data_IF_773986098516
#
_entry.id   IF_773986098516
#
_cell.length_a   1.000
_cell.length_b   1.000
_cell.length_c   1.000
_cell.angle_alpha   90.00
_cell.angle_beta   90.00
_cell.angle_gamma   90.00
#
_symmetry.space_group_name_H-M   'P 1'
#
loop_
_entity.id
_entity.type
_entity.pdbx_description
1 polymer ?
#
# COMPACT_ATOMS: atom_id res chain seq x y z
N UNK A 1 22.39 22.56 8.46
CA UNK A 1 21.20 22.85 9.01
C UNK A 1 20.65 21.40 9.06
N UNK A 2 20.47 20.46 8.28
CA UNK A 2 19.90 19.27 8.23
C UNK A 2 21.11 18.33 9.26
N UNK A 3 22.32 18.39 9.25
CA UNK A 3 22.87 17.66 10.73
C UNK A 3 22.19 17.69 11.56
N UNK A 4 22.38 18.76 12.36
CA UNK A 4 22.35 19.25 13.95
C UNK A 4 20.88 18.83 14.01
N UNK A 5 19.84 18.75 13.15
CA UNK A 5 18.35 18.22 13.35
C UNK A 5 18.34 16.89 13.68
N UNK A 6 18.97 16.45 12.98
CA UNK A 6 19.13 14.72 13.06
C UNK A 6 19.86 14.33 13.70
N UNK A 7 21.02 14.76 14.48
CA UNK A 7 21.60 14.85 15.99
C UNK A 7 20.87 14.95 16.45
N UNK A 8 19.91 16.36 16.53
CA UNK A 8 18.88 16.53 17.78
C UNK A 8 17.32 15.76 18.07
N UNK A 9 17.14 15.03 16.47
CA UNK A 9 15.91 14.50 16.88
C UNK A 9 16.39 12.81 17.35
N UNK A 10 17.74 12.23 16.83
CA UNK A 10 17.92 11.14 17.10
C UNK A 10 18.26 10.92 18.44
N UNK A 11 18.68 11.92 19.13
CA UNK A 11 19.35 12.43 20.63
C UNK A 11 17.93 12.26 21.96
N UNK A 12 16.71 12.92 21.29
CA UNK A 12 15.67 13.17 21.64
C UNK A 12 14.45 12.21 21.50
N UNK A 13 14.91 11.05 20.99
CA UNK A 13 14.39 9.30 20.82
C UNK A 13 15.06 8.60 20.81
N UNK A 14 16.22 8.61 21.25
CA UNK A 14 17.29 7.30 21.87
C UNK A 14 17.40 7.47 23.47
N UNK A 15 17.60 5.59 23.29
CA UNK A 15 17.36 5.65 24.99
C UNK A 15 16.25 5.88 25.51
N UNK A 16 15.06 6.14 25.29
CA UNK A 16 13.95 6.26 25.91
C UNK A 16 12.46 5.24 25.70
N UNK A 17 12.93 4.15 24.95
CA UNK A 17 12.51 2.76 24.98
C UNK A 17 11.51 2.47 26.09
N UNK A 18 12.74 2.56 27.34
CA UNK A 18 12.57 2.09 28.63
C UNK A 18 11.27 3.30 29.29
N UNK A 19 11.33 3.99 28.94
CA UNK A 19 9.99 5.40 29.00
C UNK A 19 8.96 5.37 27.86
N UNK A 20 8.77 4.65 27.03
CA UNK A 20 7.97 4.50 26.15
C UNK A 20 6.51 4.38 26.58
N UNK A 21 6.44 4.34 28.06
CA UNK A 21 5.09 3.99 28.16
C UNK A 21 5.23 5.39 29.33
N UNK A 22 5.74 6.49 29.28
CA UNK A 22 5.73 7.35 30.01
C UNK A 22 5.24 8.63 29.63
N UNK A 23 4.17 9.30 29.46
CA UNK A 23 3.66 10.35 29.44
C UNK A 23 4.61 11.26 28.96
N UNK A 24 5.05 11.80 29.67
CA UNK A 24 6.32 13.01 29.68
C UNK A 24 7.25 13.01 28.59
N UNK A 25 7.67 11.54 28.49
CA UNK A 25 8.56 11.36 27.34
C UNK A 25 7.25 10.96 26.12
N UNK A 26 6.79 10.85 25.62
CA UNK A 26 6.16 10.54 24.57
C UNK A 26 5.89 12.11 24.48
N UNK A 27 5.18 13.09 25.15
CA UNK A 27 4.97 14.51 24.94
C UNK A 27 5.90 15.11 24.82
N UNK A 28 7.66 15.14 24.54
CA UNK A 28 8.67 15.81 24.34
C UNK A 28 8.88 14.72 22.94
N UNK A 29 8.99 13.25 22.64
CA UNK A 29 8.99 12.96 21.35
C UNK A 29 7.68 13.55 20.62
N UNK A 30 6.63 13.64 20.81
CA UNK A 30 5.49 14.15 19.58
C UNK A 30 5.81 15.54 19.37
N UNK A 31 6.79 16.30 19.76
CA UNK A 31 6.66 17.40 19.74
C UNK A 31 7.99 17.66 18.89
N UNK A 32 8.85 16.62 19.01
CA UNK A 32 9.65 16.46 17.57
C UNK A 32 9.30 16.90 16.59
N UNK A 33 9.90 17.78 15.51
CA UNK A 33 9.61 17.46 13.65
C UNK A 33 11.00 16.24 13.40
N UNK A 34 9.93 15.77 12.67
CA UNK A 34 11.16 14.53 12.17
C UNK A 34 11.89 15.08 10.97
N UNK A 35 12.87 14.79 10.58
CA UNK A 35 13.66 15.68 9.79
C UNK A 35 13.73 14.81 8.23
N UNK A 36 13.21 15.62 7.30
CA UNK A 36 12.80 14.88 5.96
C UNK A 36 14.03 13.75 5.64
N UNK A 37 14.93 14.35 5.63
CA UNK A 37 16.47 13.03 5.56
C UNK A 37 15.94 11.92 6.34
N UNK A 38 15.83 11.57 7.80
CA UNK A 38 15.08 10.27 8.41
C UNK A 38 14.21 9.93 7.64
N UNK A 39 13.06 10.43 6.81
CA UNK A 39 12.29 9.77 6.17
C UNK A 39 12.62 9.88 4.70
N UNK A 40 14.06 10.05 4.12
CA UNK A 40 15.05 9.38 3.17
C UNK A 40 14.08 9.90 1.96
N UNK A 41 13.67 11.29 1.80
CA UNK A 41 12.65 12.00 0.92
C UNK A 41 11.29 11.79 0.96
N UNK A 42 10.62 10.89 1.44
CA UNK A 42 9.51 10.32 1.11
C UNK A 42 8.34 11.26 2.72
N UNK A 43 8.76 11.91 3.49
CA UNK A 43 8.50 12.35 4.61
C UNK A 43 6.57 13.05 4.23
N UNK A 44 6.42 13.59 3.24
CA UNK A 44 4.88 14.08 2.02
C UNK A 44 3.83 12.36 2.58
N UNK A 45 4.86 11.18 1.62
CA UNK A 45 3.89 9.97 1.67
C UNK A 45 3.71 9.59 3.12
N UNK A 46 4.72 9.41 4.22
CA UNK A 46 4.86 9.54 5.18
C UNK A 46 3.65 9.80 6.07
N UNK A 47 3.96 11.16 6.39
CA UNK A 47 2.66 12.21 6.81
C UNK A 47 1.58 11.90 6.39
N UNK A 48 0.88 11.50 5.30
CA UNK A 48 -0.62 11.54 4.73
C UNK A 48 -0.43 10.40 4.51
N UNK A 49 0.26 9.08 4.83
CA UNK A 49 -0.54 7.83 5.20
C UNK A 49 -0.09 7.54 6.87
N UNK A 50 0.08 8.21 7.76
CA UNK A 50 -0.22 8.45 8.96
C UNK A 50 -1.41 9.07 9.54
N UNK A 51 -1.73 10.55 8.85
CA UNK A 51 -2.43 11.50 9.07
C UNK A 51 -3.92 10.90 8.48
N UNK A 52 -4.08 9.80 7.22
CA UNK A 52 -4.95 9.10 6.61
C UNK A 52 -5.78 7.85 8.03
N UNK A 53 -4.64 7.60 8.24
CA UNK A 53 -4.87 6.57 9.85
C UNK A 53 -5.46 7.18 10.71
N UNK A 54 -5.31 8.43 11.50
CA UNK A 54 -5.75 8.83 12.46
C UNK A 54 -6.88 9.81 11.75
N UNK A 55 -7.10 10.14 11.12
CA UNK A 55 -8.45 10.68 10.70
C UNK A 55 -9.40 9.51 10.53
N UNK A 56 -8.85 8.47 9.79
CA UNK A 56 -9.93 6.80 10.39
C UNK A 56 -10.09 6.44 11.28
N UNK A 57 -8.71 6.15 12.40
CA UNK A 57 -9.09 6.16 14.08
C UNK A 57 -10.50 7.22 14.65
N UNK A 58 -10.41 8.43 14.60
CA UNK A 58 -11.28 9.65 14.89
C UNK A 58 -12.85 9.12 14.64
N UNK A 59 -13.18 8.92 13.08
CA UNK A 59 -13.95 9.04 12.55
C UNK A 59 -14.80 7.19 13.01
N UNK A 60 -14.30 6.33 13.29
CA UNK A 60 -14.54 4.88 13.68
C UNK A 60 -14.87 4.93 15.15
N UNK A 61 -14.16 6.00 15.75
CA UNK A 61 -14.47 6.07 16.97
C UNK A 61 -15.55 6.47 17.86
N UNK A 62 -16.22 7.67 16.69
CA UNK A 62 -17.46 7.89 16.55
C UNK A 62 -19.01 7.57 16.36
N UNK A 63 -18.56 6.43 15.26
CA UNK A 63 -19.31 5.02 14.84
C UNK A 63 -18.72 4.06 14.06
N UNK A 64 -18.91 3.17 14.39
CA UNK A 64 -18.44 1.89 13.49
C UNK A 64 -18.63 1.62 12.60
N UNK A 65 -17.93 2.02 11.09
CA UNK A 65 -18.61 1.45 10.33
C UNK A 65 -19.47 0.34 9.30
N UNK A 66 -18.80 -0.63 10.49
CA UNK A 66 -19.68 -2.25 10.25
C UNK A 66 -20.99 -2.28 10.67
N UNK A 67 -21.39 -1.50 11.76
CA UNK A 67 -22.82 -1.53 12.25
C UNK A 67 -23.79 -1.13 10.95
N UNK A 68 -23.20 -0.14 10.18
CA UNK A 68 -24.11 0.47 8.79
C UNK A 68 -23.86 -0.58 7.63
N UNK A 69 -22.53 -1.07 7.35
CA UNK A 69 -22.45 -2.34 6.57
C UNK A 69 -23.77 -3.19 6.07
N UNK A 70 -24.26 -3.20 4.68
CA UNK A 70 -25.40 -3.82 4.48
C UNK A 70 -26.43 -3.71 5.28
N UNK A 71 -26.50 -2.19 5.62
CA UNK A 71 -27.66 -1.62 6.18
C UNK A 71 -28.80 -1.18 4.96
N UNK A 72 -29.68 -1.54 5.09
CA UNK A 72 -30.94 -0.78 3.56
C UNK A 72 -31.28 0.28 4.03
N UNK A 73 -30.77 1.42 5.15
CA UNK A 73 -31.38 2.38 5.49
C UNK A 73 -30.36 3.18 5.37
N UNK A 74 -29.07 3.18 4.60
CA UNK A 74 -28.49 4.44 3.67
C UNK A 74 -27.97 5.59 4.93
N UNK A 75 -27.30 6.85 3.96
CA UNK A 75 -26.77 7.71 4.41
C UNK A 75 -27.34 8.55 5.97
N UNK A 76 -28.89 8.08 5.38
CA UNK A 76 -29.40 9.09 6.59
C UNK A 76 -29.43 8.74 7.84
N UNK A 77 -29.22 6.93 7.96
CA UNK A 77 -28.94 5.96 9.25
C UNK A 77 -27.62 6.74 9.60
N UNK A 78 -26.68 6.60 9.11
CA UNK A 78 -25.31 6.85 9.07
C UNK A 78 -25.14 8.56 10.10
N UNK A 79 -25.65 9.42 9.17
CA UNK A 79 -25.96 10.74 9.52
C UNK A 79 -26.82 10.78 11.15
N UNK A 80 -27.60 10.40 11.10
CA UNK A 80 -28.13 10.69 12.43
C UNK A 80 -27.36 9.75 13.84
N UNK A 81 -26.91 8.66 13.50
CA UNK A 81 -26.10 8.24 14.16
C UNK A 81 -25.15 8.66 14.51
N UNK A 82 -24.25 9.67 13.94
CA UNK A 82 -23.63 10.69 14.06
C UNK A 82 -24.09 12.09 14.51
N UNK A 83 -24.62 12.52 14.44
CA UNK A 83 -25.31 13.16 14.84
C UNK A 83 -25.80 13.42 16.46
N UNK A 84 -26.06 12.14 16.79
CA UNK A 84 -26.74 11.75 17.97
C UNK A 84 -25.20 12.28 19.12
N UNK A 85 -24.00 11.74 18.66
CA UNK A 85 -23.17 11.32 19.38
C UNK A 85 -22.10 12.76 19.42
N UNK A 86 -22.25 13.45 18.34
CA UNK A 86 -21.38 15.31 18.61
C UNK A 86 -21.85 15.89 19.59
N UNK A 87 -23.07 15.89 20.11
CA UNK A 87 -23.29 16.67 21.56
C UNK A 87 -22.35 15.65 22.80
N UNK A 88 -22.08 15.16 23.01
CA UNK A 88 -21.82 14.60 23.76
C UNK A 88 -20.00 14.81 23.59
N UNK A 89 -19.36 14.50 22.57
CA UNK A 89 -18.17 14.28 22.45
C UNK A 89 -17.70 16.13 22.24
N UNK A 90 -18.54 17.03 21.65
CA UNK A 90 -18.50 18.60 21.53
C UNK A 90 -19.53 19.25 21.85
N UNK A 91 -18.91 19.00 23.54
CA UNK A 91 -20.68 20.17 24.36
C UNK A 91 -20.27 21.60 24.00
N UNK A 92 -18.93 22.28 23.86
CA UNK A 92 -18.79 23.14 23.89
C UNK A 92 -19.02 24.07 22.38
N UNK A 93 -18.67 23.43 21.31
CA UNK A 93 -19.56 24.18 20.32
C UNK A 93 -20.80 24.01 20.11
N UNK A 94 -21.20 25.55 19.28
CA UNK A 94 -22.45 25.85 19.00
C UNK A 94 -23.23 25.36 18.37
N UNK A 95 -24.16 24.75 18.10
CA UNK A 95 -25.07 23.76 17.12
C UNK A 95 -25.21 23.72 16.09
N UNK A 96 -25.20 24.78 15.22
CA UNK A 96 -24.87 25.15 13.92
C UNK A 96 -23.80 24.47 13.73
N UNK A 97 -22.47 25.00 14.16
CA UNK A 97 -21.12 24.34 13.92
C UNK A 97 -20.87 22.60 14.41
N UNK A 98 -21.79 22.18 15.37
CA UNK A 98 -22.08 20.50 15.82
C UNK A 98 -22.46 20.15 14.57
N UNK A 99 -23.78 21.14 13.70
CA UNK A 99 -24.33 20.14 12.25
C UNK A 99 -23.03 20.13 11.67
N UNK A 100 -22.15 20.99 11.00
CA UNK A 100 -21.21 21.03 10.03
C UNK A 100 -20.56 19.99 10.07
N UNK A 101 -20.24 19.71 11.50
CA UNK A 101 -19.08 18.90 11.85
C UNK A 101 -19.76 17.08 11.66
N UNK A 102 -21.20 17.38 12.10
CA UNK A 102 -21.80 16.06 12.06
C UNK A 102 -22.02 15.45 10.28
N UNK A 103 -22.61 16.54 9.76
CA UNK A 103 -22.11 16.26 8.20
C UNK A 103 -20.89 15.49 7.63
N UNK A 104 -19.60 16.87 7.90
CA UNK A 104 -18.43 15.70 7.22
C UNK A 104 -18.27 14.92 7.81
N UNK A 105 -18.57 14.56 9.27
CA UNK A 105 -18.06 12.69 9.49
C UNK A 105 -19.12 11.96 9.16
N UNK A 106 -20.32 12.45 8.90
CA UNK A 106 -21.11 11.29 8.24
C UNK A 106 -20.83 11.04 7.04
N UNK A 107 -20.47 11.65 6.13
CA UNK A 107 -19.57 11.86 5.24
C UNK A 107 -18.60 10.57 4.73
N UNK A 108 -17.65 11.06 6.00
CA UNK A 108 -16.00 9.98 5.74
C UNK A 108 -17.20 8.72 6.21
N UNK A 109 -17.92 8.54 7.44
CA UNK A 109 -18.43 7.20 8.13
C UNK A 109 -19.05 6.36 6.92
N UNK A 110 -20.02 7.39 5.58
CA UNK A 110 -20.39 6.74 4.98
C UNK A 110 -19.83 6.16 3.17
N UNK A 111 -18.65 6.75 3.57
CA UNK A 111 -17.48 6.44 2.65
C UNK A 111 -17.20 5.58 2.67
N UNK A 112 -16.22 5.06 4.31
CA UNK A 112 -15.92 3.63 4.97
C UNK A 112 -16.96 2.65 5.01
N UNK A 113 -18.49 2.96 4.82
CA UNK A 113 -19.18 1.94 4.37
C UNK A 113 -19.39 1.48 3.64
N UNK A 114 -19.38 2.16 2.26
CA UNK A 114 -19.35 1.95 1.00
C UNK A 114 -17.74 1.40 0.73
N UNK A 115 -17.13 1.92 1.09
CA UNK A 115 -15.70 0.96 0.35
C UNK A 115 -15.98 -0.60 1.58
N UNK A 116 -16.14 -0.44 2.41
CA UNK A 116 -16.67 -2.36 3.17
C UNK A 116 -17.59 -2.78 2.28
N UNK A 117 -18.71 -2.28 1.45
CA UNK A 117 -19.79 -3.25 0.95
C UNK A 117 -19.13 -3.65 -1.12
N UNK A 118 -18.32 -2.41 -1.26
CA UNK A 118 -17.89 -2.47 -2.53
C UNK A 118 -17.18 -4.05 -2.64
N UNK A 119 -16.67 -4.43 -1.74
CA UNK A 119 -16.23 -5.78 -1.29
C UNK A 119 -17.00 -6.72 -2.54
N UNK A 120 -18.26 -6.75 -2.20
CA UNK A 120 -18.95 -7.19 -3.40
C UNK A 120 -18.94 -7.10 -4.45
N UNK A 121 -17.27 -7.18 -5.30
CA UNK A 121 -17.12 -6.90 -6.27
C UNK A 121 -18.41 -7.01 -7.64
N UNK A 122 -18.43 -5.91 -7.95
CA UNK A 122 -19.42 -5.58 -9.21
C UNK A 122 -18.39 -6.20 -10.71
N UNK A 123 -19.37 -7.20 -11.15
CA UNK A 123 -18.98 -8.04 -12.30
C UNK A 123 -18.21 -7.02 -13.37
N UNK A 124 -17.64 -6.97 -13.99
CA UNK A 124 -16.96 -6.35 -15.41
C UNK A 124 -16.87 -7.02 -16.40
N UNK A 125 -18.29 -5.82 -17.00
CA UNK A 125 -18.46 -6.98 -18.46
C UNK A 125 -16.95 -7.10 -19.39
N UNK A 126 -17.30 -8.14 -20.09
CA UNK A 126 -16.08 -8.08 -21.51
C UNK A 126 -16.26 -6.33 -22.35
N UNK A 127 -17.07 -6.14 -22.68
CA UNK A 127 -16.96 -5.10 -23.48
C UNK A 127 -15.91 -4.03 -22.72
N UNK A 128 -16.15 -3.70 -21.06
CA UNK A 128 -15.69 -2.90 -20.37
C UNK A 128 -13.82 -3.43 -20.25
N UNK A 129 -13.94 -4.62 -20.13
CA UNK A 129 -12.16 -5.37 -20.55
C UNK A 129 -11.59 -4.99 -21.52
N UNK A 130 -12.42 -4.84 -22.62
CA UNK A 130 -11.85 -4.49 -23.76
C UNK A 130 -11.57 -3.32 -24.22
N UNK A 131 -12.19 -2.02 -23.72
CA UNK A 131 -11.82 -0.46 -23.36
C UNK A 131 -10.29 -0.54 -22.72
N UNK A 132 -10.76 -0.76 -21.55
CA UNK A 132 -9.40 -0.92 -20.51
C UNK A 132 -8.27 -1.58 -21.63
N UNK A 133 -8.41 -2.26 -22.03
CA UNK A 133 -7.25 -3.17 -22.66
C UNK A 133 -6.73 -2.07 -23.50
N UNK A 134 -7.35 -1.81 -24.61
CA UNK A 134 -6.96 -1.15 -25.52
C UNK A 134 -6.49 0.66 -25.06
N UNK A 135 -6.93 0.74 -24.21
CA UNK A 135 -6.30 2.37 -23.65
C UNK A 135 -5.55 1.93 -22.96
N UNK A 136 -4.99 0.63 -22.26
CA UNK A 136 -3.47 0.39 -21.68
C UNK A 136 -2.17 0.38 -22.69
N UNK A 137 -1.25 0.50 -21.83
CA UNK A 137 0.34 0.17 -22.32
C UNK A 137 0.35 -1.65 -21.91
N UNK A 138 -0.31 -2.20 -21.98
CA UNK A 138 -0.35 -3.82 -21.76
C UNK A 138 0.42 -3.91 -20.61
N UNK A 139 0.84 -3.21 -19.57
CA UNK A 139 1.34 -3.43 -18.06
C UNK A 139 0.48 -3.30 -16.73
N UNK A 140 1.01 -4.01 -15.89
CA UNK A 140 0.25 -3.17 -14.63
C UNK A 140 0.79 -1.66 -14.41
N UNK A 141 -0.27 -1.11 -13.83
CA UNK A 141 0.05 0.22 -13.62
C UNK A 141 0.37 0.16 -12.24
N UNK A 142 0.97 -0.40 -11.73
CA UNK A 142 2.32 -0.41 -10.28
C UNK A 142 3.29 -1.01 -10.42
N UNK A 143 3.79 -1.87 -10.89
CA UNK A 143 4.58 -2.30 -11.08
C UNK A 143 5.60 -2.19 -12.49
N UNK A 144 5.05 -2.14 -13.69
CA UNK A 144 5.08 -1.77 -15.00
C UNK A 144 5.16 -3.18 -15.67
N UNK A 145 5.11 -4.58 -15.08
CA UNK A 145 5.08 -6.00 -15.45
C UNK A 145 4.43 -6.13 -16.34
N UNK A 146 4.85 -6.08 -17.83
CA UNK A 146 4.44 -6.64 -19.16
C UNK A 146 3.49 -7.92 -19.07
N UNK A 147 2.24 -7.61 -19.35
CA UNK A 147 1.05 -8.95 -19.33
C UNK A 147 1.81 -9.82 -20.41
N UNK A 148 1.53 -11.12 -20.30
CA UNK A 148 2.19 -12.07 -21.18
C UNK A 148 0.71 -12.67 -21.98
N UNK A 149 1.05 -13.05 -23.53
CA UNK A 149 -0.37 -13.25 -24.24
C UNK A 149 -1.39 -13.84 -23.99
N UNK A 150 -0.97 -14.90 -23.14
CA UNK A 150 -1.62 -15.90 -22.14
C UNK A 150 -2.70 -15.19 -21.46
N UNK A 151 -2.06 -13.93 -20.39
CA UNK A 151 -2.41 -13.43 -19.37
C UNK A 151 -3.43 -12.67 -20.23
N UNK A 152 -3.45 -11.34 -21.00
CA UNK A 152 -4.08 -11.15 -22.34
C UNK A 152 -5.26 -11.78 -22.87
N UNK A 153 -5.29 -13.19 -23.43
CA UNK A 153 -6.25 -14.23 -24.05
C UNK A 153 -7.31 -14.44 -22.68
N UNK A 154 -6.69 -14.97 -21.20
CA UNK A 154 -7.13 -15.02 -20.14
C UNK A 154 -8.29 -13.90 -19.69
N UNK A 155 -7.63 -13.10 -19.36
CA UNK A 155 -8.79 -11.74 -19.44
C UNK A 155 -9.54 -11.15 -20.34
N UNK A 156 -9.03 -11.03 -21.78
CA UNK A 156 -10.41 -11.20 -22.56
C UNK A 156 -11.22 -12.23 -23.25
N UNK A 157 -10.85 -13.54 -22.58
CA UNK A 157 -12.04 -14.38 -22.31
C UNK A 157 -12.10 -15.22 -24.14
N UNK A 158 -10.79 -15.20 -24.48
CA UNK A 158 -10.42 -15.90 -26.15
C UNK A 158 -10.11 -17.62 -25.44
N UNK A 159 -10.31 -18.30 -26.16
CA UNK A 159 -10.58 -19.45 -26.27
C UNK A 159 -9.17 -20.34 -26.59
N UNK A 160 -7.90 -19.55 -27.01
CA UNK A 160 -6.76 -19.90 -26.98
C UNK A 160 -6.06 -19.09 -26.47
N UNK A 161 -4.90 -20.38 -25.93
CA UNK A 161 -3.61 -20.07 -25.04
C UNK A 161 -3.08 -21.09 -24.88
N UNK A 162 -1.82 -21.31 -24.89
CA UNK A 162 -0.81 -22.32 -23.97
C UNK A 162 -0.76 -21.33 -22.27
N UNK A 163 -1.00 -22.34 -20.96
CA UNK A 163 -0.86 -21.60 -19.98
C UNK A 163 0.60 -21.07 -19.56
N UNK A 164 0.83 -20.00 -19.20
CA UNK A 164 2.07 -19.18 -18.91
C UNK A 164 2.92 -19.95 -17.94
N UNK A 165 3.96 -20.31 -18.46
CA UNK A 165 5.32 -21.50 -18.03
C UNK A 165 5.35 -20.16 -16.54
N UNK A 166 5.31 -20.44 -15.71
CA UNK A 166 5.79 -19.83 -14.29
C UNK A 166 7.24 -19.99 -14.19
N UNK A 167 7.44 -18.54 -13.52
CA UNK A 167 9.48 -18.94 -13.26
C UNK A 167 9.77 -19.85 -12.96
N UNK A 168 11.03 -20.52 -12.92
CA UNK A 168 12.02 -21.12 -11.95
C UNK A 168 12.31 -20.62 -10.99
N UNK A 169 12.73 -19.34 -10.97
CA UNK A 169 13.23 -18.41 -10.35
C UNK A 169 12.92 -17.15 -10.14
N UNK A 170 12.35 -16.52 -8.76
CA UNK A 170 11.92 -15.54 -8.42
C UNK A 170 12.48 -14.40 -7.48
N UNK A 171 12.25 -13.04 -8.01
CA UNK A 171 12.76 -12.27 -6.83
C UNK A 171 12.30 -12.02 -5.36
N UNK A 172 13.53 -12.36 -4.60
CA UNK A 172 13.23 -12.49 -3.44
C UNK A 172 12.37 -11.11 -2.55
N UNK A 173 12.31 -10.45 -3.17
CA UNK A 173 12.12 -8.70 -2.25
C UNK A 173 10.74 -9.21 -2.84
N UNK A 174 9.76 -9.28 -3.76
CA UNK A 174 8.45 -9.20 -4.27
C UNK A 174 7.69 -10.57 -4.06
N UNK A 175 8.14 -11.74 -4.47
CA UNK A 175 7.41 -13.28 -4.60
C UNK A 175 7.00 -13.21 -5.87
N UNK A 176 6.88 -12.27 -6.97
CA UNK A 176 6.02 -11.95 -7.99
C UNK A 176 6.04 -13.28 -8.80
N UNK A 177 5.35 -13.71 -9.66
CA UNK A 177 5.19 -14.93 -10.45
C UNK A 177 5.41 -16.53 -9.46
N UNK A 178 5.31 -16.51 -7.99
CA UNK A 178 5.12 -17.29 -7.48
C UNK A 178 4.08 -18.10 -7.69
N UNK A 179 2.57 -17.65 -8.73
CA UNK A 179 1.51 -18.52 -7.96
C UNK A 179 1.29 -17.75 -9.90
N UNK A 180 -0.12 -18.65 -10.50
CA UNK A 180 -0.73 -17.71 -11.64
C UNK A 180 -1.24 -16.63 -11.77
N UNK A 181 -1.85 -16.61 -10.25
CA UNK A 181 -2.50 -15.29 -10.16
C UNK A 181 -1.65 -14.20 -10.34
N UNK A 182 -0.57 -14.28 -10.16
CA UNK A 182 0.73 -13.16 -9.58
C UNK A 182 0.74 -12.86 -10.86
N UNK A 183 0.83 -13.25 -11.97
CA UNK A 183 1.10 -13.08 -13.49
C UNK A 183 -0.11 -12.52 -14.15
N UNK A 184 -1.50 -12.96 -13.52
CA UNK A 184 -2.90 -12.67 -14.32
C UNK A 184 -2.93 -11.03 -14.50
N UNK A 185 -3.99 -11.02 -15.30
CA UNK A 185 -4.66 -9.50 -15.42
C UNK A 185 -5.67 -9.44 -14.56
N UNK A 186 -5.63 -8.30 -13.75
CA UNK A 186 -7.10 -8.21 -12.65
C UNK A 186 -7.34 -6.26 -13.10
N UNK A 187 -8.71 -6.15 -12.57
CA UNK A 187 -9.13 -4.53 -12.88
C UNK A 187 -9.15 -4.08 -10.82
N UNK A 188 -8.21 -3.36 -10.99
CA UNK A 188 -7.66 -2.34 -9.83
C UNK A 188 -8.42 -1.18 -10.01
N UNK A 189 -8.83 -0.46 -9.05
CA UNK A 189 -9.24 1.21 -8.70
C UNK A 189 -7.97 1.99 -8.20
N UNK A 190 -7.43 2.76 -8.77
CA UNK A 190 -6.27 3.39 -8.82
C UNK A 190 -6.46 4.24 -7.79
N UNK A 191 -7.65 5.15 -7.36
CA UNK A 191 -7.99 5.64 -6.11
C UNK A 191 -9.56 4.59 -5.69
N UNK A 192 -9.13 4.13 -4.05
CA UNK A 192 -10.79 3.61 -3.38
C UNK A 192 -11.75 4.49 -3.55
N UNK A 193 -12.72 4.14 -4.32
CA UNK A 193 -14.07 4.57 -4.51
C UNK A 193 -14.71 5.43 -3.45
N UNK A 194 -14.17 5.30 -2.23
CA UNK A 194 -14.48 6.36 -0.51
C UNK A 194 -13.84 7.52 -1.16
N UNK A 195 -13.23 7.95 -2.08
CA UNK A 195 -12.95 9.40 -2.21
C UNK A 195 -13.36 9.74 -3.45
N UNK A 196 -14.37 9.31 -3.83
CA UNK A 196 -15.03 10.35 -5.03
C UNK A 196 -14.54 10.08 -6.51
N UNK A 197 -14.17 8.87 -6.57
CA UNK A 197 -13.77 8.02 -8.06
C UNK A 197 -15.03 7.14 -8.36
N UNK A 198 -15.80 8.06 -8.62
CA UNK A 198 -16.94 7.25 -9.88
C UNK A 198 -16.35 7.60 -11.06
N UNK A 199 -16.15 7.06 -11.44
CA UNK A 199 -16.21 7.09 -13.00
C UNK A 199 -14.74 5.94 -13.57
N UNK A 200 -15.24 5.06 -14.89
CA UNK A 200 -14.56 4.89 -15.87
C UNK A 200 -12.84 4.80 -15.70
N UNK A 201 -12.58 5.84 -15.09
CA UNK A 201 -11.63 6.82 -15.50
C UNK A 201 -10.16 6.58 -14.54
N UNK A 202 -11.23 5.74 -13.36
CA UNK A 202 -10.40 5.35 -11.75
C UNK A 202 -9.76 4.02 -12.23
N UNK A 203 -10.42 2.66 -13.38
CA UNK A 203 -9.97 1.88 -13.21
C UNK A 203 -8.47 1.79 -14.15
N UNK A 204 -7.71 0.53 -13.85
CA UNK A 204 -6.51 0.58 -14.47
C UNK A 204 -6.09 -0.79 -14.20
N UNK A 205 -5.28 -1.58 -15.25
CA UNK A 205 -4.94 -3.40 -15.30
C UNK A 205 -3.70 -3.20 -13.94
N UNK A 206 -4.07 -4.06 -13.57
CA UNK A 206 -2.63 -4.19 -12.29
C UNK A 206 -2.61 -6.07 -12.64
N UNK A 207 -1.36 -6.89 -12.07
CA UNK A 207 -1.22 -7.97 -11.90
C UNK A 207 -1.89 -8.27 -10.76
N UNK A 208 -1.93 -9.33 -10.68
CA UNK A 208 -2.54 -10.42 -9.48
C UNK A 208 -1.82 -10.27 -8.39
N UNK A 209 -0.09 -9.92 -8.61
CA UNK A 209 0.22 -9.61 -7.41
C UNK A 209 -0.18 -8.25 -6.58
N UNK A 210 0.28 -7.52 -7.83
CA UNK A 210 0.14 -5.86 -7.10
C UNK A 210 -1.01 -6.01 -6.23
N UNK A 211 -2.85 -6.32 -7.16
CA UNK A 211 -3.61 -6.30 -6.39
C UNK A 211 -4.23 -6.84 -5.37
N UNK A 212 -3.64 -8.29 -4.99
CA UNK A 212 -3.17 -9.25 -3.89
C UNK A 212 -3.50 -8.27 -2.84
N UNK A 213 -1.86 -7.87 -3.02
CA UNK A 213 -0.95 -6.82 -1.80
C UNK A 213 -1.24 -5.72 -1.36
N UNK A 214 -2.08 -4.80 -2.22
CA UNK A 214 -2.24 -3.82 -2.53
C UNK A 214 -3.85 -3.61 -1.44
N UNK A 215 -4.82 -4.92 -1.94
CA UNK A 215 -5.93 -5.25 -1.41
C UNK A 215 -6.35 -3.55 -1.10
N UNK A 216 -7.48 -3.74 0.33
CA UNK A 216 -7.90 -2.51 0.54
C UNK A 216 -7.15 -1.50 1.54
N UNK A 217 -6.02 -1.58 1.45
CA UNK A 217 -4.65 -1.46 2.79
C UNK A 217 -4.73 0.35 2.08
N UNK A 218 -4.74 1.17 3.17
CA UNK A 218 -4.53 2.47 2.24
C UNK A 218 -3.15 3.49 3.30
N UNK A 219 -2.75 2.82 4.07
CA UNK A 219 -1.52 3.40 5.00
C UNK A 219 -0.41 2.24 5.31
N UNK A 220 0.98 3.06 4.77
CA UNK A 220 2.51 2.28 5.05
C UNK A 220 2.06 1.55 6.16
N UNK A 221 1.20 2.15 7.73
CA UNK A 221 1.37 1.41 8.99
C UNK A 221 0.42 0.96 9.25
N UNK A 222 -0.49 0.28 8.43
CA UNK A 222 -1.53 -0.21 8.51
C UNK A 222 -0.57 -1.99 8.07
N UNK A 223 0.33 -2.30 8.67
CA UNK A 223 1.08 -3.59 8.08
C UNK A 223 1.94 -3.64 9.63
N UNK A 224 2.95 -4.61 9.52
CA UNK A 224 3.82 -5.51 10.75
C UNK A 224 4.95 -4.29 10.73
N UNK A 225 5.17 -4.04 11.90
CA UNK A 225 6.41 -2.15 11.61
C UNK A 225 7.70 -3.33 10.89
N UNK A 226 8.17 -4.59 11.26
CA UNK A 226 9.19 -5.15 10.90
C UNK A 226 9.22 -5.99 9.59
N UNK A 227 10.52 -5.82 8.77
CA UNK A 227 10.71 -6.52 7.67
C UNK A 227 11.01 -8.05 8.24
N UNK A 228 10.16 -9.23 6.96
CA UNK A 228 10.41 -10.59 7.99
C UNK A 228 12.49 -11.07 6.83
N UNK A 229 12.74 -11.53 7.93
CA UNK A 229 14.64 -12.31 8.03
C UNK A 229 14.35 -13.68 6.74
N UNK A 230 14.89 -13.81 6.02
CA UNK A 230 15.14 -14.79 5.09
C UNK A 230 17.07 -15.11 4.77
N UNK A 231 16.98 -16.64 5.19
CA UNK A 231 18.69 -16.79 4.58
C UNK A 231 19.05 -16.84 3.05
N UNK A 232 19.44 -16.37 2.41
CA UNK A 232 19.59 -16.07 1.12
C UNK A 232 20.64 -17.12 0.95
N UNK A 233 20.96 -17.60 -0.58
CA UNK A 233 22.14 -19.08 -0.47
C UNK A 233 23.17 -18.20 -0.81
N UNK A 234 23.42 -16.97 -1.53
CA UNK A 234 24.48 -15.74 -2.30
C UNK A 234 24.84 -14.58 -1.21
N UNK A 235 23.68 -14.13 -0.62
CA UNK A 235 23.82 -12.98 0.37
C UNK A 235 23.40 -13.33 1.48
N UNK A 236 23.73 -14.37 2.10
CA UNK A 236 23.35 -14.62 3.60
C UNK A 236 21.83 -14.16 4.39
N UNK A 237 22.19 -13.72 5.49
CA UNK A 237 21.02 -13.01 6.14
C UNK A 237 20.31 -11.87 5.48
N UNK A 238 19.48 -11.67 4.73
CA UNK A 238 18.63 -10.43 4.43
C UNK A 238 17.13 -10.19 4.81
N UNK A 239 16.75 -8.96 4.96
CA UNK A 239 15.59 -8.39 5.37
C UNK A 239 14.72 -8.19 3.81
N UNK A 240 13.44 -8.34 4.16
CA UNK A 240 12.19 -8.89 2.84
C UNK A 240 11.47 -7.83 3.14
N UNK A 241 11.36 -7.11 2.19
CA UNK A 241 10.05 -5.85 2.58
C UNK A 241 8.75 -6.59 2.82
N UNK A 242 7.66 -5.51 3.64
CA UNK A 242 6.58 -6.00 3.19
C UNK A 242 6.04 -6.18 2.47
N UNK A 243 5.55 -6.69 1.51
CA UNK A 243 4.46 -6.69 -0.03
C UNK A 243 3.90 -5.31 -0.22
N UNK A 244 3.16 -4.96 0.72
CA UNK A 244 2.00 -3.68 0.70
C UNK A 244 3.48 -2.77 0.96
N UNK A 245 4.27 -2.62 1.58
CA UNK A 245 5.03 -1.38 1.06
C UNK A 245 5.76 -1.28 -0.04
N UNK A 246 6.09 -2.31 -0.99
CA UNK A 246 6.90 -2.39 -1.87
C UNK A 246 5.84 -1.74 -3.20
N UNK A 247 4.30 -2.51 -3.11
CA UNK A 247 3.33 -2.01 -3.76
C UNK A 247 2.89 -0.49 -3.49
N UNK A 248 2.94 -0.50 -2.58
CA UNK A 248 2.34 1.42 -2.22
C UNK A 248 3.59 2.21 -2.67
N UNK A 249 4.76 1.96 -2.45
CA UNK A 249 6.01 2.76 -3.60
C UNK A 249 6.06 2.51 -4.57
N UNK A 250 5.90 1.57 -5.07
CA UNK A 250 5.67 1.16 -6.64
C UNK A 250 4.63 2.17 -7.27
N UNK A 251 3.34 1.98 -6.69
CA UNK A 251 2.03 2.91 -6.96
C UNK A 251 2.34 4.69 -7.22
N UNK A 252 3.50 4.63 -5.81
CA UNK A 252 3.23 6.11 -5.68
C UNK A 252 4.31 6.84 -6.24
N UNK A 253 5.36 6.18 -6.64
CA UNK A 253 6.71 6.58 -7.64
C UNK A 253 7.06 6.93 -8.90
N UNK A 254 6.27 5.37 -8.80
CA UNK A 254 6.09 5.08 -10.68
C UNK A 254 7.51 5.25 -11.54
N UNK A 255 8.57 5.50 -11.06
CA UNK A 255 9.44 5.72 -11.72
C UNK A 255 10.72 5.17 -10.99
N UNK A 256 11.83 5.23 -11.25
CA UNK A 256 13.36 4.28 -10.55
C UNK A 256 13.33 6.06 -10.24
N UNK A 257 14.65 5.65 -9.10
CA UNK A 257 14.72 6.55 -7.65
C UNK A 257 16.29 6.50 -7.99
N UNK A 258 17.08 6.40 -9.16
CA UNK A 258 19.02 6.32 -9.06
C UNK A 258 19.08 7.65 -9.04
N UNK A 259 19.90 8.24 -7.90
CA UNK A 259 20.16 9.47 -7.94
C UNK A 259 20.81 9.92 -9.05
N UNK A 260 21.94 9.46 -9.98
CA UNK A 260 22.45 10.30 -11.26
C UNK A 260 20.96 10.41 -12.43
N UNK A 261 20.26 10.31 -11.77
CA UNK A 261 18.97 10.40 -12.74
C UNK A 261 18.32 9.52 -13.67
N UNK A 262 17.28 8.76 -13.79
CA UNK A 262 16.54 7.64 -14.86
C UNK A 262 15.27 7.86 -15.44
N UNK A 263 15.24 7.81 -16.71
CA UNK A 263 14.00 7.83 -17.55
C UNK A 263 12.96 7.11 -17.04
N UNK A 264 13.48 5.81 -16.59
CA UNK A 264 12.67 4.35 -16.44
C UNK A 264 11.59 4.54 -15.39
N UNK A 265 10.16 4.46 -16.13
CA UNK A 265 9.17 4.30 -15.04
C UNK A 265 8.08 2.87 -15.95
N UNK A 266 7.23 2.88 -14.73
CA UNK A 266 6.44 1.48 -14.84
C UNK A 266 5.31 1.45 -16.49
N UNK A 267 5.45 2.81 -17.17
CA UNK A 267 4.62 2.08 -18.35
C UNK A 267 6.25 1.97 -19.57
N UNK A 268 7.20 1.94 -19.62
CA UNK A 268 8.22 1.80 -19.75
C UNK A 268 8.80 0.15 -19.73
N UNK A 269 8.62 0.03 -18.15
CA UNK A 269 9.50 -1.53 -17.72
C UNK A 269 9.22 -1.71 -16.49
N UNK A 270 9.01 -3.35 -16.12
CA UNK A 270 8.85 -3.68 -14.97
C UNK A 270 10.19 -3.02 -14.04
N UNK A 271 9.32 -2.23 -12.60
CA UNK A 271 10.12 -1.24 -11.49
C UNK A 271 9.97 -2.79 -10.55
N UNK A 272 11.22 -2.95 -9.55
CA UNK A 272 11.82 -3.48 -8.22
C UNK A 272 11.88 -2.46 -7.42
N UNK A 273 12.64 -2.85 -5.82
CA UNK A 273 12.97 -2.36 -5.06
C UNK A 273 14.04 -2.99 -4.89
N UNK A 274 15.07 -2.50 -4.26
CA UNK A 274 15.96 -2.56 -3.62
C UNK A 274 16.45 -1.59 -2.04
N UNK A 275 17.70 -2.19 -1.44
CA UNK A 275 17.72 -1.23 -0.10
C UNK A 275 18.67 -0.06 -0.52
N UNK A 276 18.34 1.52 0.17
CA UNK A 276 19.31 2.71 -0.23
C UNK A 276 20.26 2.31 0.50
N UNK A 277 20.34 1.84 1.90
CA UNK A 277 21.79 1.22 2.33
C UNK A 277 21.42 -0.13 2.58
N UNK A 278 22.62 -1.24 2.00
CA UNK A 278 22.85 -2.69 1.61
C UNK A 278 22.23 -3.42 3.40
N UNK A 279 23.26 -2.57 4.19
CA UNK A 279 23.17 -3.39 5.95
C UNK A 279 21.94 -2.55 6.56
N UNK A 280 21.34 -2.28 5.80
CA UNK A 280 20.07 -1.58 6.32
C UNK A 280 18.75 -2.20 6.20
N UNK A 281 17.73 -2.67 7.05
CA UNK A 281 16.76 -3.53 7.16
C UNK A 281 16.06 -3.06 5.93
N UNK A 282 15.04 -3.63 5.14
CA UNK A 282 14.38 -3.11 4.42
C UNK A 282 12.57 -3.08 4.61
N UNK A 283 12.86 -1.74 5.08
CA UNK A 283 11.65 -0.80 5.63
C UNK A 283 11.20 0.42 4.71
N UNK A 284 10.06 0.88 5.05
CA UNK A 284 10.02 2.29 4.29
C UNK A 284 10.89 3.14 3.51
N UNK A 285 11.85 3.40 4.45
CA UNK A 285 12.71 4.79 5.08
C UNK A 285 13.68 4.14 3.61
N UNK A 286 14.40 2.88 3.94
CA UNK A 286 15.51 2.52 3.92
C UNK A 286 14.64 1.80 2.09
N UNK A 287 13.74 1.19 1.89
CA UNK A 287 13.38 0.98 0.31
C UNK A 287 14.03 1.96 -0.29
N UNK A 288 14.01 1.46 -1.98
CA UNK A 288 14.22 2.11 -3.25
C UNK A 288 13.64 1.44 -4.31
N UNK A 289 12.93 2.23 -5.28
CA UNK A 289 12.09 1.79 -6.26
C UNK A 289 13.35 2.38 -7.29
N UNK A 290 13.96 0.69 -8.29
CA UNK A 290 14.60 0.76 -9.33
C UNK A 290 14.01 0.27 -10.38
N UNK A 291 14.81 0.35 -11.78
CA UNK A 291 14.70 -0.83 -12.68
C UNK A 291 15.76 -1.57 -12.63
N UNK A 292 15.94 -2.22 -13.31
CA UNK A 292 16.99 -3.35 -14.25
C UNK A 292 18.15 -3.00 -14.37
N UNK A 293 18.29 -1.36 -15.31
CA UNK A 293 19.46 -1.68 -15.26
C UNK A 293 20.08 -0.84 -14.28
N UNK A 294 19.59 0.14 -13.09
CA UNK A 294 20.30 0.34 -11.60
C UNK A 294 20.37 -0.95 -10.63
N UNK A 295 19.95 -2.03 -11.07
CA UNK A 295 19.79 -3.57 -10.44
C UNK A 295 21.10 -3.73 -9.69
N UNK A 296 21.62 -3.26 -8.76
CA UNK A 296 22.93 -3.84 -8.15
C UNK A 296 22.77 -5.17 -7.47
N UNK A 297 21.76 -6.00 -7.33
CA UNK A 297 21.26 -7.06 -6.74
C UNK A 297 21.99 -8.10 -8.25
N UNK A 298 21.07 -7.43 -9.48
CA UNK A 298 20.95 -8.09 -10.55
C UNK A 298 20.97 -9.89 -10.54
N UNK A 299 21.45 -11.33 -10.89
CA UNK A 299 20.75 -11.92 -10.55
C UNK A 299 21.15 -12.56 -9.21
N UNK A 300 21.44 -11.90 -8.31
CA UNK A 300 21.38 -12.31 -6.81
C UNK A 300 20.18 -11.90 -6.51
N UNK A 301 19.50 -11.80 -6.65
CA UNK A 301 18.02 -11.20 -6.60
C UNK A 301 16.59 -12.93 -6.50
N UNK A 302 17.32 -13.44 -7.15
CA UNK A 302 16.40 -14.44 -7.86
C UNK A 302 16.83 -15.95 -6.81
N UNK A 303 15.74 -16.01 -6.22
CA UNK A 303 15.72 -17.57 -5.79
C UNK A 303 15.47 -18.30 -6.20
N UNK A 304 15.47 -19.80 -6.10
CA UNK A 304 14.32 -21.34 -6.62
C UNK A 304 13.02 -20.74 -6.20
N UNK A 305 12.22 -21.21 -7.09
CA UNK A 305 11.02 -21.62 -6.94
C UNK A 305 10.41 -22.45 -5.02
N UNK A 306 11.20 -23.16 -5.28
CA UNK A 306 11.02 -23.92 -3.81
C UNK A 306 11.60 -23.11 -2.62
N UNK A 307 12.56 -22.21 -2.38
CA UNK A 307 12.53 -21.22 -1.24
C UNK A 307 11.94 -20.35 -1.81
N UNK A 308 11.52 -20.15 -2.50
CA UNK A 308 9.82 -18.54 -2.45
C UNK A 308 8.64 -19.02 -1.85
N UNK A 309 8.45 -20.47 -2.00
CA UNK A 309 7.28 -20.81 -1.63
C UNK A 309 7.50 -21.32 0.46
N UNK A 310 8.48 -21.65 0.72
CA UNK A 310 8.83 -21.92 2.07
C UNK A 310 8.70 -20.60 2.55
N UNK A 311 9.34 -19.01 2.11
CA UNK A 311 9.52 -17.94 2.42
C UNK A 311 8.10 -17.40 2.67
N UNK A 312 7.28 -17.59 1.83
CA UNK A 312 5.38 -17.08 1.79
C UNK A 312 5.27 -18.08 2.63
N UNK A 313 5.12 -19.68 3.01
CA UNK A 313 4.84 -20.26 3.74
C UNK A 313 4.71 -19.53 5.22
N UNK A 314 6.64 -19.35 5.44
CA UNK A 314 6.73 -18.57 6.90
C UNK A 314 5.62 -17.10 7.04
N UNK A 315 5.99 -16.57 5.64
CA UNK A 315 5.04 -15.10 6.66
C UNK A 315 3.64 -15.36 6.70
N UNK A 316 3.28 -16.66 6.23
CA UNK A 316 1.68 -16.98 6.59
C UNK A 316 0.99 -16.89 7.90
N UNK A 317 2.54 -17.93 8.36
CA UNK A 317 2.19 -17.75 10.12
C UNK A 317 2.42 -16.99 10.61
N UNK A 318 3.46 -16.10 10.37
CA UNK A 318 4.21 -14.80 11.11
C UNK A 318 3.21 -13.72 11.10
N UNK A 319 2.03 -13.58 10.22
CA UNK A 319 0.77 -12.81 10.30
C UNK A 319 -0.55 -13.50 10.93
N UNK A 320 -0.34 -14.57 11.78
CA UNK A 320 -1.75 -15.21 12.06
C UNK A 320 -1.28 -15.46 13.77
N UNK A 321 -0.22 -14.53 14.11
CA UNK A 321 0.31 -14.51 15.87
C UNK A 321 0.27 -12.75 15.60
#
# INVERSE_FOLDING_TARGET
MEFTEIISFLNATADKLEGCWDVNILSNIASQRVPDFVMSGRGALLRADINMLWTQWFIESICDPEIFANSSKGYAFVFTAVQKRIPFIFPEIPQNERNVLAQSIAKLINKEVQRREIRKRSSITLEQKKLLWDISESRCWICGYKFTKWAENKFLEYTEGVEAKLPSFVDYTTLHGLTQRDICIEVDHAVPFSRGGDDQDNLRLACGWCNSHKSDRVSLYSVSEKPSVVLHSNLGKQSVPHPFWVVRLLSVRRRCEYEGGCNKSVEIEQLTVLPRHPEGAMNPTNIRVTCLDHDILGSNRLVSRKVAQQMRKKKEVDYQH
#
